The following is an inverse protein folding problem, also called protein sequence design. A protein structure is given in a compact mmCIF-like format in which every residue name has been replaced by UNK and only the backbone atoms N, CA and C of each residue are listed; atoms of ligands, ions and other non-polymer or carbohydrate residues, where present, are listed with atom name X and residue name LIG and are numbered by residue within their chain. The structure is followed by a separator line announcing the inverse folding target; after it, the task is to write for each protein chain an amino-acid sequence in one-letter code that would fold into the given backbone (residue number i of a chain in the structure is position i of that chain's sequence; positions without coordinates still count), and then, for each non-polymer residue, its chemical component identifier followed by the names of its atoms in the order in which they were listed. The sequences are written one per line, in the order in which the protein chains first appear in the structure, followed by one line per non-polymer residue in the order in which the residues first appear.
data_IF_021931622049
#
_entry.id   IF_021931622049
#
_cell.length_a   1.000
_cell.length_b   1.000
_cell.length_c   1.000
_cell.angle_alpha   90.00
_cell.angle_beta   90.00
_cell.angle_gamma   90.00
#
_symmetry.space_group_name_H-M   'P 1'
#
loop_
_entity.id
_entity.type
_entity.pdbx_description
1 polymer ?
#
# COMPACT_ATOMS: atom_id res chain seq x y z
N UNK A 1 2.05 -11.05 -7.14
CA UNK A 1 1.02 -10.96 -6.91
C UNK A 1 0.25 -10.73 -5.87
N UNK A 2 -0.11 -9.68 -5.97
CA UNK A 2 -1.01 -9.24 -4.57
C UNK A 2 -1.69 -9.97 -4.12
N UNK A 3 -1.84 -10.20 -2.16
CA UNK A 3 -2.71 -10.99 -1.84
C UNK A 3 -3.22 -10.44 -0.44
N UNK A 4 -4.42 -11.25 0.25
CA UNK A 4 -5.23 -10.67 1.45
C UNK A 4 -4.31 -11.56 2.33
N UNK A 5 -4.48 -10.80 3.41
CA UNK A 5 -4.05 -11.39 5.02
C UNK A 5 -5.18 -10.89 5.71
N UNK A 6 -5.66 -12.15 6.45
CA UNK A 6 -6.98 -11.68 7.89
C UNK A 6 -5.54 -11.68 9.08
N UNK A 7 -5.77 -10.04 9.88
CA UNK A 7 -4.84 -9.59 10.75
C UNK A 7 -5.76 -9.58 11.93
N UNK A 8 -6.23 -10.80 13.22
CA UNK A 8 -7.68 -10.61 13.74
C UNK A 8 -8.83 -10.23 13.18
N UNK A 9 -9.62 -11.11 13.79
CA UNK A 9 -10.72 -11.03 13.46
C UNK A 9 -11.82 -10.24 12.89
N UNK A 10 -11.10 -8.87 12.93
CA UNK A 10 -11.92 -7.89 12.46
C UNK A 10 -10.99 -6.74 11.42
N UNK A 11 -9.69 -7.61 10.92
CA UNK A 11 -9.01 -6.77 10.37
C UNK A 11 -8.43 -7.40 9.12
N UNK A 12 -8.86 -6.86 7.75
CA UNK A 12 -8.31 -7.56 6.75
C UNK A 12 -7.56 -6.54 5.44
N UNK A 13 -5.87 -6.63 5.61
CA UNK A 13 -5.18 -6.26 4.48
C UNK A 13 -4.71 -6.61 3.19
N UNK A 14 -4.74 -5.90 2.63
CA UNK A 14 -4.13 -6.32 1.04
C UNK A 14 -2.40 -6.12 1.24
N UNK A 15 -1.40 -7.74 0.94
CA UNK A 15 -0.33 -7.57 0.71
C UNK A 15 0.25 -7.47 -0.63
N UNK A 16 1.68 -7.37 -0.77
CA UNK A 16 2.37 -7.63 -2.02
C UNK A 16 3.39 -8.91 -1.97
N UNK A 17 3.50 -9.66 -2.74
CA UNK A 17 4.46 -11.12 -2.72
C UNK A 17 5.77 -10.75 -3.25
N UNK A 18 6.10 -10.36 -4.25
CA UNK A 18 7.72 -9.81 -4.76
C UNK A 18 7.70 -8.43 -4.65
N UNK A 19 7.33 -7.45 -4.07
CA UNK A 19 7.83 -6.25 -3.37
C UNK A 19 7.39 -5.50 -5.04
N UNK A 20 7.56 -3.84 -4.58
CA UNK A 20 7.24 -3.07 -5.59
C UNK A 20 8.46 -2.19 -5.33
N UNK A 21 9.51 -1.66 -6.26
CA UNK A 21 10.49 -0.63 -6.04
C UNK A 21 11.68 -0.95 -7.15
N UNK A 22 12.95 0.24 -6.96
CA UNK A 22 14.09 -0.56 -7.55
C UNK A 22 14.57 -2.12 -7.28
N UNK A 23 15.00 -2.80 -8.34
CA UNK A 23 15.53 -4.49 -7.40
C UNK A 23 14.60 -5.14 -7.25
N UNK A 24 12.99 -5.16 -7.03
CA UNK A 24 12.30 -5.79 -7.07
C UNK A 24 11.86 -6.35 -8.21
N UNK A 25 10.62 -7.33 -8.29
CA UNK A 25 10.15 -8.18 -9.16
C UNK A 25 9.06 -7.20 -10.00
N UNK A 26 8.17 -6.48 -9.52
CA UNK A 26 7.49 -5.42 -9.35
C UNK A 26 6.56 -6.02 -10.54
N UNK A 27 5.81 -7.12 -10.02
CA UNK A 27 4.96 -7.83 -10.47
C UNK A 27 3.61 -6.73 -10.77
N UNK A 28 2.99 -7.39 -12.18
CA UNK A 28 1.90 -6.16 -12.02
C UNK A 28 0.89 -5.80 -11.33
N UNK A 29 0.46 -6.79 -10.78
CA UNK A 29 -0.76 -7.01 -9.48
C UNK A 29 -0.04 -6.45 -8.24
N UNK A 30 0.96 -6.57 -8.09
CA UNK A 30 1.82 -6.12 -6.56
C UNK A 30 1.76 -4.30 -7.00
N UNK A 31 2.18 -3.95 -8.40
CA UNK A 31 2.39 -2.81 -8.67
C UNK A 31 0.82 -1.82 -8.79
N UNK A 32 -0.01 -2.67 -9.02
CA UNK A 32 -1.51 -1.98 -9.14
C UNK A 32 -2.32 -1.61 -7.79
N UNK A 33 -2.18 -2.33 -7.74
CA UNK A 33 -2.53 -2.34 -5.58
C UNK A 33 -1.62 -1.01 -5.11
N UNK A 34 -0.15 -0.96 -5.09
CA UNK A 34 0.61 0.61 -4.72
C UNK A 34 0.22 1.51 -5.18
N UNK A 35 0.22 1.31 -6.54
CA UNK A 35 -0.51 2.61 -7.17
C UNK A 35 -1.64 2.86 -6.76
N UNK A 36 -2.84 2.05 -6.47
CA UNK A 36 -3.84 1.95 -5.82
C UNK A 36 -4.31 2.83 -4.65
N UNK A 37 -3.70 2.41 -3.95
CA UNK A 37 -3.30 2.46 -2.30
C UNK A 37 -2.71 3.91 -2.04
N UNK A 38 -1.69 4.15 -2.96
CA UNK A 38 -1.21 5.62 -3.03
C UNK A 38 -1.80 6.39 -3.65
N UNK A 39 -2.61 6.52 -4.60
CA UNK A 39 -3.64 7.24 -4.86
C UNK A 39 -4.69 7.74 -3.70
N UNK A 40 -5.01 6.42 -3.55
CA UNK A 40 -6.31 6.76 -1.58
C UNK A 40 -5.56 7.65 -0.82
N UNK A 41 -4.11 7.04 -0.21
CA UNK A 41 -3.63 7.97 0.58
C UNK A 41 -3.07 9.69 -0.05
N UNK A 42 -2.71 9.74 -0.44
CA UNK A 42 -2.83 10.96 -1.63
C UNK A 42 -3.92 11.71 -1.41
N UNK A 43 -4.66 11.00 -2.15
CA UNK A 43 -6.33 12.09 -2.20
C UNK A 43 -7.02 12.38 -0.60
N UNK A 44 -6.96 11.74 -0.55
CA UNK A 44 -7.52 12.11 1.41
C UNK A 44 -7.20 13.50 1.95
N UNK A 45 -8.28 13.98 2.56
CA UNK A 45 -8.17 15.02 3.23
C UNK A 45 -6.91 15.29 4.25
N UNK A 46 -7.17 14.10 4.82
CA UNK A 46 -6.02 13.99 6.67
C UNK A 46 -4.74 14.35 5.96
N UNK A 47 -4.09 14.17 4.65
CA UNK A 47 -2.76 13.98 3.99
C UNK A 47 -2.42 15.61 3.52
N UNK A 48 -3.35 16.45 3.16
CA UNK A 48 -3.95 17.45 2.35
C UNK A 48 -2.84 18.65 2.84
N UNK A 49 -2.15 18.63 3.80
CA UNK A 49 -0.97 19.59 4.04
C UNK A 49 0.38 19.20 3.92
N UNK A 50 0.29 17.82 4.32
CA UNK A 50 1.89 17.32 3.72
C UNK A 50 1.71 16.74 1.56
N UNK A 51 0.62 16.85 1.63
CA UNK A 51 0.34 17.04 -0.25
C UNK A 51 1.21 18.25 -0.71
N UNK A 52 0.61 19.57 0.11
CA UNK A 52 1.28 20.55 -0.21
C UNK A 52 2.72 20.78 -0.46
N UNK A 53 3.56 20.40 0.56
CA UNK A 53 4.76 20.24 0.72
C UNK A 53 5.61 19.46 -0.71
N UNK A 54 5.14 18.27 -0.76
CA UNK A 54 5.32 17.92 -1.94
C UNK A 54 5.17 18.19 -3.09
N UNK A 55 4.78 19.76 -3.47
CA UNK A 55 4.55 20.39 -4.32
C UNK A 55 3.31 19.89 -5.76
N UNK A 56 2.90 20.52 -6.68
CA UNK A 56 2.19 20.12 -7.91
C UNK A 56 2.09 18.81 -8.26
N UNK A 57 3.02 17.84 -8.38
CA UNK A 57 3.42 16.82 -9.12
C UNK A 57 2.63 15.79 -8.12
N UNK A 58 2.59 16.33 -6.83
CA UNK A 58 1.89 15.21 -5.79
C UNK A 58 0.32 15.23 -5.83
N UNK A 59 0.14 16.20 -6.60
CA UNK A 59 -1.50 16.42 -6.38
C UNK A 59 -2.08 15.29 -7.98
N UNK A 60 -1.29 15.08 -9.08
CA UNK A 60 -1.79 14.25 -9.66
C UNK A 60 -1.65 12.76 -9.54
N UNK A 61 -3.09 12.19 -9.36
CA UNK A 61 -2.80 10.83 -9.31
C UNK A 61 -2.33 9.94 -10.30
N UNK A 62 -1.63 8.57 -9.82
CA UNK A 62 -0.80 7.96 -10.78
C UNK A 62 -2.07 6.76 -11.74
N UNK A 63 -1.57 6.57 -12.95
CA UNK A 63 -2.03 5.48 -13.82
C UNK A 63 -2.03 4.28 -13.00
N UNK A 64 -3.12 3.79 -12.82
CA UNK A 64 -3.10 2.54 -12.02
C UNK A 64 -2.75 1.03 -12.95
N UNK A 65 -1.92 0.81 -13.82
CA UNK A 65 -1.66 0.48 -14.97
C UNK A 65 -1.17 -1.29 -14.39
N UNK A 66 -0.11 -1.11 -13.39
CA UNK A 66 0.43 -2.07 -13.19
C UNK A 66 2.02 -2.17 -13.26
N UNK A 67 2.31 -0.79 -13.84
CA UNK A 67 3.67 -0.68 -14.68
C UNK A 67 4.64 0.27 -13.62
N UNK A 68 5.60 -0.10 -13.32
CA UNK A 68 6.61 0.99 -11.97
C UNK A 68 7.27 2.08 -13.07
N UNK A 69 6.42 2.79 -13.23
CA UNK A 69 7.23 4.07 -13.93
C UNK A 69 7.90 5.03 -12.93
N UNK A 70 8.37 6.37 -13.40
CA UNK A 70 9.50 7.12 -12.65
C UNK A 70 8.10 7.96 -11.93
N UNK A 71 6.94 8.30 -12.15
CA UNK A 71 5.92 8.57 -11.21
C UNK A 71 5.68 7.82 -9.61
N UNK A 72 5.62 6.65 -10.17
CA UNK A 72 5.05 5.52 -9.56
C UNK A 72 6.32 5.54 -8.46
N UNK A 73 7.63 5.15 -8.88
CA UNK A 73 8.92 5.42 -7.77
C UNK A 73 9.12 6.62 -6.92
N UNK A 74 8.67 8.10 -7.45
CA UNK A 74 8.81 9.35 -7.01
C UNK A 74 7.76 9.01 -5.62
N UNK A 75 6.41 8.37 -6.36
CA UNK A 75 5.14 8.66 -5.08
C UNK A 75 5.59 8.05 -4.07
N UNK A 76 6.01 6.68 -3.93
CA UNK A 76 6.43 5.40 -2.89
C UNK A 76 7.82 6.33 -1.95
N UNK A 77 8.56 6.90 -2.91
CA UNK A 77 9.80 7.57 -2.00
C UNK A 77 9.24 8.60 -1.22
N UNK A 78 7.74 9.38 -1.90
CA UNK A 78 7.60 10.54 -1.02
C UNK A 78 6.76 9.61 0.38
N UNK A 79 5.84 8.63 0.07
CA UNK A 79 5.19 7.93 0.81
C UNK A 79 6.15 8.03 2.49
N UNK A 80 7.54 6.81 2.17
CA UNK A 80 8.64 6.83 2.74
C UNK A 80 9.01 7.91 3.22
N UNK A 81 9.16 9.30 2.70
CA UNK A 81 9.81 10.58 3.72
C UNK A 81 8.42 10.56 4.79
N UNK A 82 7.20 10.79 3.97
CA UNK A 82 6.25 11.28 4.94
C UNK A 82 6.30 10.31 6.42
N UNK A 83 6.55 9.37 5.88
CA UNK A 83 6.89 7.68 7.02
C UNK A 83 8.02 7.97 7.80
N UNK A 84 9.29 8.57 7.61
CA UNK A 84 10.39 8.70 8.06
C UNK A 84 10.52 9.66 9.03
N UNK A 85 9.57 10.95 8.50
CA UNK A 85 9.27 12.06 9.98
C UNK A 85 8.41 11.39 11.06
N UNK A 86 7.69 10.44 10.43
CA UNK A 86 6.70 9.39 11.98
C UNK A 86 7.76 8.32 12.83
N UNK A 87 8.15 7.97 11.82
CA UNK A 87 9.40 6.85 12.58
C UNK A 87 10.51 6.82 11.61
N UNK A 88 11.87 7.24 11.99
CA UNK A 88 13.09 7.33 12.01
C UNK A 88 13.94 6.06 11.40
N UNK A 89 13.28 4.53 12.26
CA UNK A 89 13.81 4.00 12.42
C UNK A 89 13.39 2.78 11.16
N UNK A 90 13.02 3.57 10.16
CA UNK A 90 12.55 2.69 8.70
C UNK A 90 14.02 2.53 7.41
N UNK A 91 13.34 1.71 6.08
CA UNK A 91 14.45 1.85 5.14
C UNK A 91 13.90 2.67 4.09
N UNK A 92 14.48 3.86 3.25
CA UNK A 92 14.06 4.25 2.43
C UNK A 92 14.48 4.43 1.07
N UNK A 93 14.57 3.11 0.65
CA UNK A 93 15.02 2.92 -0.21
C UNK A 93 14.34 2.47 -1.42
N UNK A 94 13.18 3.08 -1.47
CA UNK A 94 12.12 3.80 -2.46
C UNK A 94 11.57 2.18 -2.91
N UNK A 95 11.21 1.28 -2.21
CA UNK A 95 10.63 -0.09 -1.68
C UNK A 95 9.31 -0.50 -1.17
N UNK A 96 8.17 -0.71 -1.36
CA UNK A 96 7.08 -1.50 -0.64
C UNK A 96 7.55 -3.06 -0.88
N UNK A 97 7.80 -3.51 0.43
CA UNK A 97 8.29 -4.65 0.29
C UNK A 97 7.06 -6.31 0.86
N UNK A 98 7.29 -7.12 0.73
CA UNK A 98 6.37 -8.11 1.17
C UNK A 98 6.48 -8.21 2.50
N UNK A 99 5.15 -8.27 3.70
CA UNK A 99 5.32 -8.39 5.31
C UNK A 99 5.77 -10.18 5.07
N UNK A 100 7.41 -10.32 5.80
CA UNK A 100 7.59 -11.45 5.89
C UNK A 100 6.67 -12.44 6.83
N UNK A 101 6.69 -13.68 6.25
CA UNK A 101 5.52 -14.93 7.37
C UNK A 101 4.45 -14.37 7.85
N UNK A 102 4.21 -13.31 6.81
CA UNK A 102 2.45 -12.62 7.35
C UNK A 102 2.60 -11.93 8.37
N UNK A 103 3.39 -11.11 8.60
CA UNK A 103 3.49 -10.62 9.81
C UNK A 103 4.29 -9.08 9.16
N UNK A 104 3.85 -8.21 9.93
CA UNK A 104 3.85 -6.34 9.86
C UNK A 104 5.44 -6.38 10.43
N UNK A 105 6.13 -7.20 10.81
CA UNK A 105 7.62 -7.03 11.40
C UNK A 105 8.56 -7.50 10.80
N UNK A 106 9.79 -7.18 10.46
CA UNK A 106 11.06 -7.20 10.52
C UNK A 106 12.07 -7.46 10.98
N UNK A 107 13.03 -8.10 11.27
CA UNK A 107 14.52 -7.92 12.12
C UNK A 107 15.53 -7.60 10.73
N UNK A 108 15.69 -6.36 11.39
CA UNK A 108 16.74 -5.59 10.65
C UNK A 108 18.60 -6.28 11.05
N UNK A 109 19.59 -6.05 9.99
CA UNK A 109 20.18 -6.24 10.48
C UNK A 109 21.71 -5.68 11.37
N UNK A 110 20.79 -4.75 12.02
CA UNK A 110 21.24 -3.60 12.84
C UNK A 110 20.87 -4.64 14.71
N UNK A 111 19.93 -5.49 14.35
CA UNK A 111 19.38 -6.17 15.66
C UNK A 111 18.13 -5.60 15.93
N UNK A 112 17.51 -4.44 15.07
CA UNK A 112 16.07 -3.67 15.79
C UNK A 112 15.40 -4.24 15.20
N UNK A 113 13.65 -4.01 15.41
CA UNK A 113 12.90 -4.19 14.91
C UNK A 113 12.25 -3.22 14.10
N UNK A 114 11.60 -3.60 12.75
CA UNK A 114 11.22 -2.53 11.53
C UNK A 114 9.69 -3.15 11.15
N UNK A 115 8.85 -2.26 10.77
CA UNK A 115 7.79 -2.48 9.84
C UNK A 115 7.78 -2.68 8.85
N UNK A 116 7.02 -3.45 7.91
CA UNK A 116 6.75 -3.17 6.18
C UNK A 116 5.93 -2.14 6.16
N UNK A 117 6.58 -1.57 4.67
CA UNK A 117 5.75 -0.23 3.99
C UNK A 117 4.62 -0.57 3.36
N UNK A 118 4.19 -1.53 3.43
CA UNK A 118 3.15 -2.09 3.08
C UNK A 118 2.30 -2.27 4.15
N UNK A 119 2.64 -2.30 4.91
CA UNK A 119 1.22 -2.61 6.41
C UNK A 119 0.96 -1.02 6.31
N UNK A 120 1.94 -0.43 6.64
CA UNK A 120 1.79 1.41 7.43
C UNK A 120 0.51 2.05 5.93
N UNK A 121 0.72 1.18 4.69
CA UNK A 121 -0.16 2.10 3.68
C UNK A 121 -1.47 1.09 3.65
N UNK A 122 -1.41 0.02 4.28
CA UNK A 122 -3.00 -0.94 4.66
C UNK A 122 -3.21 0.19 5.73
N UNK A 123 -3.03 -0.01 6.59
CA UNK A 123 -3.33 0.99 7.72
C UNK A 123 -4.06 2.30 7.71
N UNK A 124 -3.11 3.20 6.77
CA UNK A 124 -3.94 4.61 6.36
C UNK A 124 -4.77 4.46 5.95
N UNK A 125 -4.97 3.35 4.14
CA UNK A 125 -6.46 3.45 4.22
C UNK A 125 -7.46 2.86 4.60
N UNK A 126 -7.20 1.79 5.60
CA UNK A 126 -8.31 1.64 6.85
C UNK A 126 -8.65 2.57 7.63
N UNK A 127 -7.73 3.26 8.22
CA UNK A 127 -8.10 4.29 8.99
C UNK A 127 -8.60 5.64 7.90
N UNK A 128 -8.53 5.38 7.01
CA UNK A 128 -9.27 6.74 5.88
C UNK A 128 -10.71 6.07 5.46
N UNK A 129 -10.46 4.94 5.00
CA UNK A 129 -11.93 3.88 4.40
C UNK A 129 -12.91 3.50 5.03
N UNK A 130 -12.27 2.45 6.10
CA UNK A 130 -12.87 1.42 6.88
C UNK A 130 -13.97 1.98 7.55
N UNK A 131 -14.50 3.78 7.93
CA UNK A 131 -15.66 3.78 8.51
C UNK A 131 -16.59 4.14 7.67
N UNK A 132 -16.36 4.33 6.49
CA UNK A 132 -16.95 4.54 4.93
C UNK A 132 -17.91 2.91 4.62
N UNK A 133 -16.74 2.12 4.35
CA UNK A 133 -16.72 0.89 3.85
C UNK A 133 -17.32 -0.38 4.84
N UNK A 134 -16.92 -0.45 6.03
CA UNK A 134 -16.95 -1.41 6.77
C UNK A 134 -15.42 -2.21 6.86
N UNK A 135 -14.74 -2.42 6.05
CA UNK A 135 -13.48 -2.87 5.89
C UNK A 135 -12.87 -2.73 4.41
N UNK A 136 -11.44 -3.46 4.41
CA UNK A 136 -11.03 -3.13 3.13
C UNK A 136 -11.24 -4.28 1.95
N UNK A 137 -12.32 -5.13 2.48
CA UNK A 137 -12.50 -5.97 0.94
C UNK A 137 -13.78 -4.78 0.46
N UNK A 138 -14.50 -4.05 1.14
CA UNK A 138 -15.29 -3.11 0.19
C UNK A 138 -14.82 -2.47 -0.72
N UNK A 139 -13.60 -1.69 -0.49
CA UNK A 139 -13.00 -1.18 -1.48
C UNK A 139 -13.11 -1.22 -2.85
N UNK A 140 -13.54 -2.53 -3.04
CA UNK A 140 -14.07 -3.25 -4.06
C UNK A 140 -15.06 -2.61 -4.81
N UNK A 141 -16.31 -1.83 -4.18
CA UNK A 141 -17.43 -1.45 -4.37
C UNK A 141 -17.09 -0.05 -4.99
N UNK A 142 -16.07 0.38 -4.71
CA UNK A 142 -15.64 1.75 -5.37
C UNK A 142 -15.64 1.68 -6.78
N UNK A 143 -16.10 2.54 -7.33
CA UNK A 143 -16.27 2.72 -9.39
C UNK A 143 -14.61 2.54 -9.51
N UNK A 144 -13.96 3.76 -8.81
CA UNK A 144 -12.32 3.17 -9.19
C UNK A 144 -11.38 2.56 -8.38
N UNK A 145 -12.14 1.34 -8.39
CA UNK A 145 -10.97 0.05 -7.92
C UNK A 145 -10.73 -0.59 -8.97
N UNK A 146 -9.42 -1.11 -9.71
CA UNK A 146 -8.47 -1.40 -10.30
C UNK A 146 -9.12 -3.00 -10.75
N UNK A 147 -9.87 -3.23 -12.26
CA UNK A 147 -10.47 -4.50 -12.45
C UNK A 147 -9.68 -5.84 -12.52
N UNK A 148 -8.56 -5.48 -12.36
CA UNK A 148 -7.62 -6.82 -12.27
C UNK A 148 -7.26 -6.88 -10.36
N UNK A 149 -7.66 -6.17 -9.85
CA UNK A 149 -7.79 -6.60 -8.87
C UNK A 149 -8.96 -7.42 -7.96
N UNK A 150 -9.89 -7.20 -8.95
CA UNK A 150 -11.50 -7.76 -8.21
C UNK A 150 -11.27 -9.40 -7.91
N UNK A 151 -10.43 -10.02 -8.67
CA UNK A 151 -10.22 -11.63 -8.79
C UNK A 151 -9.51 -11.97 -7.22
N UNK A 152 -9.18 -11.19 -6.66
CA UNK A 152 -8.16 -11.35 -5.34
C UNK A 152 -9.33 -11.39 -4.12
N UNK A 153 -10.14 -10.37 -4.47
CA UNK A 153 -11.59 -10.57 -3.37
C UNK A 153 -12.12 -11.92 -3.69
N UNK A 154 -12.67 -11.81 -5.03
CA UNK A 154 -13.30 -13.13 -5.31
C UNK A 154 -12.65 -14.72 -4.27
N UNK A 155 -11.29 -14.74 -4.68
CA UNK A 155 -10.57 -15.84 -4.16
C UNK A 155 -10.89 -16.00 -2.93
N UNK A 156 -11.01 -14.65 -1.82
CA UNK A 156 -10.55 -14.48 -0.49
C UNK A 156 -12.50 -15.25 -0.17
N UNK A 157 -13.24 -14.55 -0.53
CA UNK A 157 -14.81 -14.70 -0.21
C UNK A 157 -15.25 -16.08 -0.07
N UNK A 158 -14.43 -16.13 -1.63
CA UNK A 158 -14.32 -18.63 -1.33
C UNK A 158 -14.34 -19.15 -0.47
N UNK A 159 -12.99 -19.18 0.28
CA UNK A 159 -12.27 -19.26 1.45
C UNK A 159 -12.99 -18.70 2.63
N UNK A 160 -13.99 -18.18 3.13
CA UNK A 160 -14.59 -17.73 3.89
C UNK A 160 -16.33 -18.01 3.90
N UNK A 161 -16.31 -18.38 2.95
CA UNK A 161 -17.64 -18.39 2.67
C UNK A 161 -17.72 -20.60 2.98
#
# INVERSE_FOLDING_TARGET
MAKILDFTDDQIFFTVTMGVGPGRANNRDDVTLVQYYLNLWISHESVAAERRQFGEGARQLLATDGIIGPKTKARIKMFELWMNDMDPKRRGDGCIDRMPNDRPGYQRADGSSGVCMIFYLNQYVVEFYEPVYGNLLNLTRRPDFPPRLRSLVNRYSARVA
#
